data_IF_778796451988
#
_entry.id   IF_778796451988
#
_cell.length_a   1.000
_cell.length_b   1.000
_cell.length_c   1.000
_cell.angle_alpha   90.00
_cell.angle_beta   90.00
_cell.angle_gamma   90.00
#
_symmetry.space_group_name_H-M   'P 1'
#
loop_
_entity.id
_entity.type
_entity.pdbx_description
1 polymer ?
#
# COMPACT_ATOMS: atom_id res chain seq x y z
N UNK A 1 27.06 -39.31 -13.31
CA UNK A 1 25.93 -38.62 -13.83
C UNK A 1 24.65 -39.05 -13.24
N UNK A 2 24.72 -38.34 -12.02
CA UNK A 2 22.83 -38.86 -10.94
C UNK A 2 23.21 -37.60 -10.25
N UNK A 3 24.18 -37.41 -9.40
CA UNK A 3 24.06 -36.12 -8.38
C UNK A 3 23.94 -34.63 -8.90
N UNK A 4 24.61 -34.46 -10.57
CA UNK A 4 23.99 -33.47 -10.85
C UNK A 4 22.67 -32.91 -10.97
N UNK A 5 21.94 -33.67 -11.43
CA UNK A 5 20.43 -34.14 -11.90
C UNK A 5 19.85 -33.30 -10.09
N UNK A 6 19.96 -34.44 -9.38
CA UNK A 6 19.39 -33.78 -7.89
C UNK A 6 19.85 -32.25 -7.22
N UNK A 7 21.03 -31.73 -7.67
CA UNK A 7 21.61 -30.69 -7.23
C UNK A 7 20.68 -29.76 -8.46
N UNK A 8 20.69 -29.74 -9.51
CA UNK A 8 19.51 -28.81 -10.52
C UNK A 8 18.21 -29.35 -10.17
N UNK A 9 17.72 -30.04 -9.33
CA UNK A 9 16.37 -30.22 -9.26
C UNK A 9 16.12 -28.82 -7.60
N UNK A 10 17.09 -29.09 -6.69
CA UNK A 10 16.83 -28.35 -5.22
C UNK A 10 17.15 -27.24 -5.58
N UNK A 11 17.67 -26.48 -6.72
CA UNK A 11 18.02 -25.64 -7.00
C UNK A 11 16.60 -24.49 -8.16
N UNK A 12 16.28 -25.65 -8.70
CA UNK A 12 14.65 -24.84 -9.23
C UNK A 12 13.33 -24.59 -7.89
N UNK A 13 13.59 -25.23 -7.09
CA UNK A 13 12.46 -24.44 -6.04
C UNK A 13 12.85 -23.46 -5.72
N UNK A 14 14.26 -22.68 -5.98
CA UNK A 14 14.39 -21.60 -4.99
C UNK A 14 14.39 -20.43 -5.67
N UNK A 15 13.74 -20.28 -6.84
CA UNK A 15 13.49 -19.20 -7.41
C UNK A 15 11.95 -19.05 -7.04
N UNK A 16 11.21 -20.02 -6.64
CA UNK A 16 9.59 -19.50 -5.97
C UNK A 16 10.32 -17.94 -4.97
N UNK A 17 10.36 -17.14 -5.79
CA UNK A 17 10.42 -15.42 -5.84
C UNK A 17 8.78 -15.38 -5.91
N UNK A 18 8.25 -15.65 -4.54
CA UNK A 18 6.53 -14.66 -4.75
C UNK A 18 6.85 -13.43 -5.10
N UNK A 19 6.42 -13.05 -5.83
CA UNK A 19 6.00 -12.10 -6.28
C UNK A 19 4.79 -11.89 -6.52
N UNK A 20 5.01 -11.31 -5.07
CA UNK A 20 3.70 -10.19 -4.86
C UNK A 20 4.09 -8.80 -5.09
N UNK A 21 3.58 -9.00 -6.50
CA UNK A 21 3.29 -7.83 -7.30
C UNK A 21 2.28 -6.90 -5.38
N UNK A 22 2.89 -6.32 -4.92
CA UNK A 22 2.19 -5.41 -4.07
C UNK A 22 0.84 -5.35 -4.21
N UNK A 23 0.09 -6.50 -3.64
CA UNK A 23 -1.55 -6.63 -3.58
C UNK A 23 -1.70 -5.79 -3.26
N UNK A 24 -2.28 -4.69 -4.02
CA UNK A 24 -2.51 -3.44 -3.38
C UNK A 24 -3.21 -3.55 -1.61
N UNK A 25 -2.81 -3.35 -0.63
CA UNK A 25 -3.34 -3.68 0.90
C UNK A 25 -4.70 -2.98 0.68
N UNK A 26 -5.80 -3.92 1.15
CA UNK A 26 -7.43 -2.95 1.58
C UNK A 26 -7.15 -2.75 2.95
N UNK A 27 -7.75 -1.54 3.08
CA UNK A 27 -7.86 -1.15 4.80
C UNK A 27 -9.36 -1.01 4.68
N UNK A 28 -9.76 -1.09 6.16
CA UNK A 28 -10.76 -0.59 6.26
C UNK A 28 -11.32 0.92 7.75
N UNK A 29 -11.62 1.84 6.75
CA UNK A 29 -11.82 2.98 7.62
C UNK A 29 -13.67 3.08 8.20
N UNK A 30 -13.34 3.81 9.87
CA UNK A 30 -14.39 3.74 10.58
C UNK A 30 -15.57 4.38 9.68
N UNK A 31 -14.95 5.91 9.66
CA UNK A 31 -15.50 7.03 8.71
C UNK A 31 -14.83 7.50 7.40
N UNK A 32 -16.01 7.75 6.39
CA UNK A 32 -15.97 8.16 5.43
C UNK A 32 -15.67 9.29 5.32
N UNK A 33 -15.44 10.34 6.35
CA UNK A 33 -14.67 11.19 6.62
C UNK A 33 -13.92 11.64 7.56
N UNK A 34 -12.65 11.77 7.19
CA UNK A 34 -11.42 11.61 8.00
C UNK A 34 -10.28 12.93 7.23
N UNK A 35 -9.42 13.01 7.87
CA UNK A 35 -8.33 13.99 7.46
C UNK A 35 -7.21 12.82 6.83
N UNK A 36 -6.58 13.37 6.37
CA UNK A 36 -5.00 12.96 5.33
C UNK A 36 -4.51 12.39 5.89
N UNK A 37 -3.63 12.81 7.56
CA UNK A 37 -3.15 12.37 8.31
C UNK A 37 -3.71 11.30 9.05
N UNK A 38 -5.04 11.22 9.10
CA UNK A 38 -5.73 9.68 9.85
C UNK A 38 -5.68 8.59 9.07
N UNK A 39 -6.00 9.37 7.61
CA UNK A 39 -5.82 7.99 6.44
C UNK A 39 -4.47 7.68 6.46
N UNK A 40 -3.26 7.88 6.44
CA UNK A 40 -1.82 8.08 6.61
C UNK A 40 -1.65 7.21 7.67
N UNK A 41 -2.30 7.40 9.02
CA UNK A 41 -1.70 6.63 10.09
C UNK A 41 -3.23 4.84 10.03
N UNK A 42 -3.98 5.01 9.30
CA UNK A 42 -4.82 3.67 9.20
C UNK A 42 -4.05 3.08 8.40
N UNK A 43 -3.64 3.75 6.99
CA UNK A 43 -2.81 2.72 6.11
C UNK A 43 -1.76 2.40 6.73
N UNK A 44 -0.83 2.87 7.39
CA UNK A 44 0.66 2.04 8.73
C UNK A 44 -0.37 1.71 9.32
N UNK A 45 -0.93 1.58 10.32
CA UNK A 45 -1.90 0.74 11.47
C UNK A 45 -1.92 -1.04 10.63
N UNK A 46 -2.50 -0.68 9.58
CA UNK A 46 -3.39 -1.70 9.10
C UNK A 46 -2.53 -2.58 7.80
N UNK A 47 -1.22 -2.49 7.42
CA UNK A 47 -0.33 -2.68 6.64
C UNK A 47 1.17 -2.42 6.97
N UNK A 48 2.25 -3.33 5.87
CA UNK A 48 3.59 -3.04 6.43
C UNK A 48 3.99 -1.52 5.74
N UNK A 49 3.01 -0.76 5.30
CA UNK A 49 3.73 0.65 4.52
C UNK A 49 4.27 1.52 5.54
N UNK A 50 4.78 2.20 5.37
CA UNK A 50 5.86 3.65 5.92
C UNK A 50 5.29 4.54 4.59
N UNK A 51 4.36 5.63 5.40
CA UNK A 51 4.00 6.74 4.46
C UNK A 51 5.04 8.26 4.80
N UNK A 52 5.87 8.50 3.46
CA UNK A 52 6.65 9.53 3.86
C UNK A 52 6.08 10.71 2.88
N UNK A 53 6.12 11.42 3.45
CA UNK A 53 5.35 12.91 2.70
C UNK A 53 5.76 13.96 3.73
N UNK A 54 6.26 15.48 2.36
CA UNK A 54 6.49 16.77 2.66
C UNK A 54 5.66 17.24 3.99
N UNK A 55 5.32 18.17 5.07
CA UNK A 55 4.90 18.87 5.81
C UNK A 55 4.60 19.99 5.25
N UNK A 56 5.38 20.59 3.89
CA UNK A 56 5.59 21.95 3.17
C UNK A 56 4.31 21.37 1.86
N UNK A 57 4.40 20.04 1.14
CA UNK A 57 3.74 19.71 0.09
C UNK A 57 2.18 19.03 0.57
N UNK A 58 1.86 18.51 1.76
CA UNK A 58 0.69 17.92 1.96
C UNK A 58 0.46 18.06 3.34
N UNK A 59 -1.04 19.15 3.34
CA UNK A 59 -1.76 19.58 4.37
C UNK A 59 -2.22 17.90 4.83
N UNK A 60 -1.70 17.83 6.30
CA UNK A 60 -2.15 16.67 6.31
C UNK A 60 -3.61 16.63 7.21
N UNK A 61 -3.82 17.95 7.41
CA UNK A 61 -4.92 18.46 8.49
C UNK A 61 -6.21 18.59 7.43
N UNK A 62 -5.98 18.71 6.73
CA UNK A 62 -7.25 18.55 5.58
C UNK A 62 -8.16 17.44 5.39
N UNK A 63 -9.61 17.93 5.44
CA UNK A 63 -10.50 16.60 5.52
C UNK A 63 -10.92 16.15 3.97
N UNK A 64 -10.77 15.15 3.84
CA UNK A 64 -10.93 14.61 3.23
C UNK A 64 -12.66 13.59 2.85
N UNK A 65 -13.44 13.26 2.17
CA UNK A 65 -14.91 12.36 2.19
C UNK A 65 -14.46 11.61 1.19
N UNK A 66 -14.09 10.03 1.95
CA UNK A 66 -13.82 8.85 0.73
C UNK A 66 -15.37 7.62 0.76
N UNK A 67 -15.21 7.37 -0.62
CA UNK A 67 -16.90 6.69 -1.32
C UNK A 67 -17.15 5.15 -0.52
N UNK A 68 -15.57 4.69 0.00
CA UNK A 68 -15.71 3.64 0.58
C UNK A 68 -15.41 3.20 1.82
N UNK A 69 -15.36 2.49 2.43
CA UNK A 69 -15.44 2.11 3.66
C UNK A 69 -14.04 1.15 4.15
N UNK A 70 -14.45 0.27 2.97
CA UNK A 70 -13.03 -0.94 2.59
C UNK A 70 -12.41 -0.50 1.30
N UNK A 71 -11.62 -0.66 1.01
CA UNK A 71 -10.69 0.38 -0.37
C UNK A 71 -9.54 -0.43 -0.33
N UNK A 72 -8.95 -0.58 -1.50
CA UNK A 72 -7.29 -0.35 -2.06
C UNK A 72 -6.68 0.73 -1.21
N UNK A 73 -5.93 0.86 -1.15
CA UNK A 73 -4.75 1.77 -0.22
C UNK A 73 -4.40 3.24 -1.49
N UNK A 74 -4.07 2.05 -2.66
CA UNK A 74 -4.04 3.08 -4.06
C UNK A 74 -5.23 4.14 -4.54
N UNK A 75 -6.62 3.60 -4.38
CA UNK A 75 -7.24 4.07 -3.92
C UNK A 75 -8.01 5.09 -3.57
N UNK A 76 -7.70 4.70 -2.10
CA UNK A 76 -7.62 6.12 -1.02
C UNK A 76 -6.85 7.45 -1.51
N UNK A 77 -5.44 6.75 -2.07
CA UNK A 77 -4.62 7.88 -1.99
C UNK A 77 -5.04 8.74 -3.09
N UNK A 78 -5.47 8.17 -4.14
CA UNK A 78 -5.66 8.60 -5.54
C UNK A 78 -7.05 9.31 -5.04
N UNK A 79 -8.12 8.94 -4.01
CA UNK A 79 -8.78 9.47 -3.86
C UNK A 79 -8.86 11.17 -3.15
N UNK A 80 -7.05 11.17 -2.22
CA UNK A 80 -7.38 11.77 -1.44
C UNK A 80 -6.44 12.89 -2.04
N UNK A 81 -5.67 12.90 -3.01
CA UNK A 81 -4.98 13.96 -3.54
C UNK A 81 -5.40 13.99 -5.30
N UNK A 82 -6.38 13.68 -5.10
CA UNK A 82 -7.65 14.29 -6.40
C UNK A 82 -7.53 15.71 -6.77
N UNK A 83 -7.31 16.66 -5.77
CA UNK A 83 -7.27 17.49 -6.01
C UNK A 83 -5.88 18.06 -5.63
N UNK A 84 -4.73 17.52 -5.65
CA UNK A 84 -3.62 18.19 -5.48
C UNK A 84 -2.57 17.87 -7.09
N UNK A 85 -1.51 18.13 -7.23
CA UNK A 85 -0.64 18.12 -8.14
C UNK A 85 0.61 16.79 -7.86
N UNK A 86 0.13 16.20 -6.21
CA UNK A 86 0.68 15.42 -6.11
C UNK A 86 1.05 13.91 -6.15
N UNK A 87 1.33 12.42 -6.71
CA UNK A 87 1.49 11.20 -6.97
C UNK A 87 1.86 10.66 -5.63
N UNK A 88 1.48 9.16 -5.68
CA UNK A 88 1.62 8.55 -4.53
C UNK A 88 2.35 6.83 -5.03
#
# INVERSE_FOLDING_TARGET
MKVALIFLFIVSFQLAANSTKAQDAVIELQNSQITVGQLINEIEKQTDYLVVYSNRELDTSRKINLKHKSDKVSNYLRQALHDTDMGY
#
